data_IF_439831757918
#
_entry.id   IF_439831757918
#
_cell.length_a   1.000
_cell.length_b   1.000
_cell.length_c   1.000
_cell.angle_alpha   90.00
_cell.angle_beta   90.00
_cell.angle_gamma   90.00
#
_symmetry.space_group_name_H-M   'P 1'
#
loop_
_entity.id
_entity.type
_entity.pdbx_description
1 polymer ?
#
# COMPACT_ATOMS: atom_id res chain seq x y z
N UNK A 1 -17.85 -24.81 -7.10
CA UNK A 1 -18.91 -24.80 -8.45
C UNK A 1 -17.93 -24.20 -9.29
N UNK A 2 -17.96 -24.69 -11.07
CA UNK A 2 -17.39 -24.79 -11.70
C UNK A 2 -18.29 -23.91 -12.39
N UNK A 3 -17.47 -22.88 -13.08
CA UNK A 3 -17.97 -21.81 -14.20
C UNK A 3 -16.91 -22.17 -15.73
N UNK A 4 -17.92 -21.57 -16.52
CA UNK A 4 -17.13 -21.95 -18.19
C UNK A 4 -16.65 -20.44 -18.19
N UNK A 5 -15.43 -20.38 -19.14
CA UNK A 5 -15.11 -19.01 -19.75
C UNK A 5 -15.30 -19.48 -21.20
N UNK A 6 -16.51 -18.60 -21.43
CA UNK A 6 -16.80 -18.99 -22.83
C UNK A 6 -15.96 -17.37 -23.61
N UNK A 7 -15.87 -16.74 -23.14
CA UNK A 7 -14.74 -15.34 -23.89
C UNK A 7 -13.34 -15.58 -24.13
N UNK A 8 -12.52 -16.07 -25.05
CA UNK A 8 -11.15 -15.96 -25.00
C UNK A 8 -10.59 -15.03 -25.48
N UNK A 9 -11.37 -13.68 -24.83
CA UNK A 9 -10.57 -12.29 -25.02
C UNK A 9 -10.97 -11.43 -23.43
N UNK A 10 -11.59 -13.00 -22.84
CA UNK A 10 -12.02 -12.26 -21.36
C UNK A 10 -10.47 -11.82 -20.56
N UNK A 11 -10.08 -10.46 -20.09
CA UNK A 11 -9.62 -9.70 -19.42
C UNK A 11 -9.11 -10.31 -17.90
N UNK A 12 -8.02 -10.70 -17.47
CA UNK A 12 -7.87 -11.12 -16.09
C UNK A 12 -8.95 -10.64 -15.03
N UNK A 13 -8.59 -9.28 -14.89
CA UNK A 13 -9.88 -8.43 -14.66
C UNK A 13 -11.30 -8.72 -14.26
N UNK A 14 -11.82 -8.85 -15.75
CA UNK A 14 -13.47 -8.80 -15.45
C UNK A 14 -13.46 -10.16 -14.91
N UNK A 15 -12.53 -11.27 -15.63
CA UNK A 15 -12.61 -12.98 -14.83
C UNK A 15 -12.76 -12.98 -13.33
N UNK A 16 -11.97 -11.98 -12.69
CA UNK A 16 -11.94 -11.72 -11.20
C UNK A 16 -13.10 -11.05 -11.08
N UNK A 17 -13.51 -10.47 -11.40
CA UNK A 17 -15.09 -9.96 -10.75
C UNK A 17 -16.22 -10.76 -11.03
N UNK A 18 -15.94 -11.64 -12.32
CA UNK A 18 -17.26 -12.49 -12.69
C UNK A 18 -17.07 -13.82 -11.77
N UNK A 19 -15.85 -14.23 -11.08
CA UNK A 19 -15.31 -15.06 -9.96
C UNK A 19 -16.11 -14.45 -8.12
N UNK A 20 -15.95 -13.05 -8.40
CA UNK A 20 -16.40 -12.45 -7.20
C UNK A 20 -17.80 -12.54 -6.86
N UNK A 21 -18.70 -11.82 -7.85
CA UNK A 21 -19.93 -11.88 -8.20
C UNK A 21 -20.60 -13.52 -8.02
N UNK A 22 -20.19 -14.64 -8.80
CA UNK A 22 -20.30 -16.05 -8.59
C UNK A 22 -20.20 -16.70 -7.07
N UNK A 23 -19.12 -16.00 -6.45
CA UNK A 23 -18.68 -16.53 -5.12
C UNK A 23 -19.39 -15.37 -3.99
N UNK A 24 -20.62 -14.89 -4.36
CA UNK A 24 -21.36 -13.44 -3.25
C UNK A 24 -20.60 -13.06 -2.60
N UNK A 25 -19.28 -12.62 -3.30
CA UNK A 25 -18.32 -11.62 -2.41
C UNK A 25 -18.39 -10.26 -2.74
N UNK A 26 -17.90 -9.35 -1.63
CA UNK A 26 -17.87 -8.01 -2.08
C UNK A 26 -16.98 -7.62 -2.62
N UNK A 27 -17.40 -6.69 -3.49
CA UNK A 27 -16.29 -5.84 -4.28
C UNK A 27 -14.76 -5.67 -3.70
N UNK A 28 -14.72 -5.34 -2.22
CA UNK A 28 -13.86 -4.93 -1.29
C UNK A 28 -13.03 -6.19 -1.06
N UNK A 29 -13.25 -7.28 -2.31
CA UNK A 29 -12.28 -8.73 -1.62
C UNK A 29 -11.85 -8.79 -2.95
N UNK A 30 -10.42 -9.15 -2.68
CA UNK A 30 -9.45 -9.11 -3.68
C UNK A 30 -9.95 -11.05 -4.02
N UNK A 31 -9.41 -11.17 -5.63
CA UNK A 31 -9.43 -12.83 -5.74
C UNK A 31 -8.26 -12.99 -6.31
N UNK A 32 -7.46 -13.70 -6.62
CA UNK A 32 -5.94 -14.03 -7.02
C UNK A 32 -6.78 -15.77 -7.76
N UNK A 33 -6.45 -15.77 -9.04
CA UNK A 33 -6.62 -17.22 -9.43
C UNK A 33 -5.19 -17.95 -9.61
N UNK A 34 -5.27 -18.93 -8.97
CA UNK A 34 -3.99 -20.25 -8.96
C UNK A 34 -4.27 -21.03 -10.13
N UNK A 35 -3.93 -21.59 -10.70
CA UNK A 35 -3.71 -22.60 -11.58
C UNK A 35 -2.16 -23.67 -11.48
N UNK A 36 -2.25 -24.40 -10.86
CA UNK A 36 -1.19 -25.79 -10.47
C UNK A 36 -0.40 -24.85 -9.34
N UNK A 37 1.19 -23.83 -9.98
CA UNK A 37 2.29 -23.50 -8.72
C UNK A 37 1.72 -21.89 -9.22
N UNK A 38 1.33 -21.58 -10.57
CA UNK A 38 1.20 -19.77 -10.87
C UNK A 38 -0.20 -19.53 -10.30
N UNK A 39 0.15 -17.67 -9.76
CA UNK A 39 -1.04 -17.20 -9.25
C UNK A 39 -1.00 -16.12 -10.19
N UNK A 40 -2.59 -15.63 -10.86
CA UNK A 40 -2.33 -14.54 -11.43
C UNK A 40 -3.32 -13.83 -10.47
N UNK A 41 -2.75 -12.76 -10.26
CA UNK A 41 -3.17 -11.78 -9.19
C UNK A 41 -3.65 -10.50 -9.58
N UNK A 42 -2.73 -10.04 -10.82
CA UNK A 42 -2.43 -8.51 -11.12
C UNK A 42 -3.58 -8.43 -12.09
N UNK A 43 -4.72 -7.97 -12.01
CA UNK A 43 -5.40 -7.46 -13.17
C UNK A 43 -5.02 -6.53 -14.48
N UNK A 44 -4.62 -7.30 -15.02
CA UNK A 44 -4.61 -6.36 -16.46
C UNK A 44 -5.29 -6.19 -17.62
N UNK A 45 -4.43 -5.52 -18.64
CA UNK A 45 -5.33 -5.31 -19.67
C UNK A 45 -5.52 -6.10 -20.57
N UNK A 46 -4.62 -7.66 -20.71
CA UNK A 46 -4.26 -8.62 -21.28
C UNK A 46 -5.12 -9.19 -21.12
N UNK A 47 -5.90 -10.53 -22.18
CA UNK A 47 -6.77 -11.65 -22.36
C UNK A 47 -5.87 -12.23 -21.49
N UNK A 48 -7.56 -13.27 -20.46
CA UNK A 48 -6.54 -14.36 -19.76
C UNK A 48 -6.33 -15.67 -20.88
N UNK A 49 -5.23 -15.44 -21.62
CA UNK A 49 -4.68 -16.71 -22.62
C UNK A 49 -4.00 -17.77 -21.38
N UNK A 50 -4.02 -18.21 -20.21
CA UNK A 50 -3.69 -19.14 -20.14
C UNK A 50 -4.32 -20.09 -20.06
N UNK A 51 -6.13 -20.23 -19.85
CA UNK A 51 -6.60 -20.99 -19.29
C UNK A 51 -6.78 -21.98 -20.46
N UNK A 52 -7.21 -23.37 -20.65
CA UNK A 52 -7.66 -23.90 -21.70
C UNK A 52 -9.02 -24.95 -21.42
N UNK A 53 -9.59 -25.39 -22.24
CA UNK A 53 -11.09 -25.82 -21.54
C UNK A 53 -10.66 -27.34 -21.11
N UNK A 54 -11.34 -27.23 -19.79
CA UNK A 54 -11.27 -28.18 -18.65
C UNK A 54 -10.30 -27.91 -17.66
N UNK A 55 -9.53 -26.56 -17.75
CA UNK A 55 -8.81 -26.59 -16.85
C UNK A 55 -9.45 -26.02 -15.04
N UNK A 56 -8.44 -26.23 -14.19
CA UNK A 56 -9.87 -26.40 -13.03
C UNK A 56 -8.85 -24.59 -12.55
N UNK A 57 -9.01 -24.01 -12.35
CA UNK A 57 -8.51 -22.89 -11.52
C UNK A 57 -9.26 -22.71 -9.81
N UNK A 58 -8.08 -22.60 -9.10
CA UNK A 58 -8.45 -22.23 -7.88
C UNK A 58 -8.56 -20.64 -7.14
N UNK A 59 -9.73 -20.24 -6.84
CA UNK A 59 -9.85 -18.88 -6.60
C UNK A 59 -9.22 -18.73 -5.02
N UNK A 60 -8.49 -17.85 -4.56
CA UNK A 60 -7.97 -17.31 -3.58
C UNK A 60 -8.40 -15.87 -3.13
N UNK A 61 -9.27 -15.70 -2.25
CA UNK A 61 -10.32 -14.36 -1.55
C UNK A 61 -9.28 -14.05 -0.44
N UNK A 62 -9.28 -12.62 -0.88
CA UNK A 62 -8.23 -12.18 0.25
C UNK A 62 -9.04 -10.91 0.33
N UNK A 63 -9.23 -10.60 1.86
CA UNK A 63 -10.02 -9.34 1.85
C UNK A 63 -9.11 -7.56 1.70
N UNK A 64 -9.18 -6.58 1.00
CA UNK A 64 -9.01 -5.79 0.52
C UNK A 64 -7.74 -5.17 1.89
N UNK A 65 -8.28 -5.14 2.73
CA UNK A 65 -7.52 -4.53 4.02
C UNK A 65 -5.80 -5.05 4.15
N UNK A 66 -6.17 -6.59 3.34
CA UNK A 66 -4.09 -7.03 3.21
C UNK A 66 -3.61 -6.30 2.33
N UNK A 67 -4.35 -5.79 1.22
CA UNK A 67 -3.40 -5.28 0.12
C UNK A 67 -2.96 -3.77 0.47
N UNK A 68 -4.06 -2.92 1.09
CA UNK A 68 -4.14 -1.47 0.99
C UNK A 68 -2.85 -1.97 1.97
N UNK A 69 -3.31 -2.21 3.26
CA UNK A 69 -2.39 -1.86 4.69
C UNK A 69 -1.87 -3.19 4.60
N UNK A 70 -0.05 -2.94 5.14
CA UNK A 70 1.34 -3.02 5.14
C UNK A 70 1.59 -3.04 6.27
N UNK A 71 2.64 -3.90 7.59
CA UNK A 71 3.10 -3.69 8.49
C UNK A 71 4.70 -2.92 8.27
N UNK A 72 4.88 -2.03 8.16
CA UNK A 72 6.12 -1.44 8.23
C UNK A 72 7.29 -1.40 8.97
N UNK A 73 8.60 -1.91 9.45
CA UNK A 73 9.51 -1.69 10.23
C UNK A 73 10.38 -0.09 9.98
N UNK A 74 9.75 0.57 11.02
CA UNK A 74 10.57 1.75 10.71
C UNK A 74 11.86 2.17 11.51
N UNK A 75 12.44 2.34 11.25
CA UNK A 75 14.18 2.42 11.90
C UNK A 75 14.64 3.95 11.95
N UNK A 76 14.70 4.17 12.78
CA UNK A 76 15.82 5.86 13.66
C UNK A 76 16.68 5.69 14.01
N UNK A 77 18.08 5.35 13.71
CA UNK A 77 19.23 5.30 14.32
C UNK A 77 19.08 3.89 15.13
N UNK A 78 19.19 3.52 16.35
CA UNK A 78 19.09 2.37 16.89
C UNK A 78 17.73 1.57 17.40
N UNK A 79 16.33 2.71 17.61
CA UNK A 79 14.76 3.04 17.74
C UNK A 79 14.13 1.99 16.40
N UNK A 80 13.89 1.06 17.07
CA UNK A 80 12.98 0.54 15.67
C UNK A 80 11.09 0.50 16.43
N UNK A 81 10.32 0.39 15.07
CA UNK A 81 9.09 0.90 15.58
C UNK A 81 7.84 0.41 14.60
N UNK A 82 7.40 -0.80 14.72
CA UNK A 82 6.68 -1.40 13.66
C UNK A 82 5.01 -0.49 13.90
N UNK A 83 4.72 -0.19 12.47
CA UNK A 83 3.01 0.25 12.19
C UNK A 83 2.44 -0.11 10.99
N UNK A 84 1.40 0.14 10.88
CA UNK A 84 0.65 -0.42 10.09
C UNK A 84 0.11 0.83 9.14
N UNK A 85 0.38 0.49 7.90
CA UNK A 85 0.31 2.03 6.88
C UNK A 85 -0.64 1.40 5.40
N UNK A 86 -1.29 2.46 5.04
CA UNK A 86 -1.69 2.42 3.42
C UNK A 86 -1.26 2.90 3.13
N UNK A 87 -1.50 2.26 1.94
CA UNK A 87 -0.39 1.92 0.52
C UNK A 87 -0.81 3.43 0.00
N UNK A 88 -1.90 4.29 -0.01
CA UNK A 88 -2.38 5.13 -0.35
C UNK A 88 -1.97 6.04 0.24
N UNK A 89 -1.44 6.07 2.09
CA UNK A 89 -1.10 6.99 2.91
C UNK A 89 0.16 8.12 2.36
N UNK A 90 -0.04 9.36 2.24
CA UNK A 90 1.03 10.18 2.06
C UNK A 90 2.29 10.20 3.36
N UNK A 91 3.03 10.62 3.34
CA UNK A 91 4.10 10.91 3.96
C UNK A 91 3.60 11.75 5.18
N UNK A 92 2.62 12.83 4.93
CA UNK A 92 1.91 13.62 5.91
C UNK A 92 0.93 13.05 6.69
N UNK A 93 0.46 12.30 6.26
CA UNK A 93 -0.61 11.39 6.85
C UNK A 93 0.36 10.42 8.13
N UNK A 94 1.39 10.38 7.59
CA UNK A 94 1.95 8.67 8.82
C UNK A 94 2.95 9.91 9.77
N UNK A 95 3.41 10.92 9.19
CA UNK A 95 4.44 11.64 10.03
C UNK A 95 4.28 11.82 11.39
N UNK A 96 2.97 12.46 11.14
CA UNK A 96 2.44 12.72 13.02
C UNK A 96 2.68 11.20 13.58
N UNK A 97 2.69 9.99 13.18
CA UNK A 97 2.04 8.77 14.17
C UNK A 97 3.79 8.36 13.91
N UNK A 98 4.60 8.86 13.25
CA UNK A 98 6.11 8.33 13.30
C UNK A 98 6.70 9.39 14.32
N UNK A 99 6.68 10.61 14.19
CA UNK A 99 6.61 11.60 15.19
C UNK A 99 6.18 11.17 16.34
N UNK A 100 5.32 10.67 16.97
CA UNK A 100 4.48 10.36 18.38
C UNK A 100 5.32 9.30 18.73
N UNK A 101 5.88 8.11 17.52
CA UNK A 101 6.23 6.86 18.29
C UNK A 101 7.67 7.35 18.26
N UNK A 102 8.40 8.10 17.93
CA UNK A 102 9.37 8.28 18.10
C UNK A 102 9.99 9.47 19.12
N UNK A 103 8.94 9.74 19.48
CA UNK A 103 8.87 11.02 21.03
C UNK A 103 9.69 12.60 20.28
N UNK A 104 8.98 12.55 18.88
CA UNK A 104 9.77 13.55 18.27
C UNK A 104 8.18 14.95 18.30
N UNK A 105 8.31 16.00 18.49
CA UNK A 105 7.63 17.15 18.23
C UNK A 105 6.63 16.84 17.21
N UNK A 106 5.89 16.68 16.62
CA UNK A 106 4.80 16.97 15.10
C UNK A 106 4.24 18.46 15.79
N UNK A 107 4.44 19.28 14.77
CA UNK A 107 4.74 19.76 13.62
C UNK A 107 6.11 20.13 13.83
N UNK A 108 6.67 20.41 14.77
CA UNK A 108 8.10 20.95 14.95
C UNK A 108 9.47 20.12 13.80
N UNK A 109 9.07 18.84 13.92
CA UNK A 109 10.26 17.91 13.21
C UNK A 109 9.98 17.17 12.23
N UNK A 110 10.12 17.33 10.75
CA UNK A 110 9.92 16.03 9.55
C UNK A 110 10.48 15.34 9.65
N UNK A 111 9.48 14.25 9.27
CA UNK A 111 10.33 12.40 8.83
C UNK A 111 10.67 12.82 7.11
N UNK A 112 11.42 12.21 7.28
CA UNK A 112 11.99 11.87 5.83
C UNK A 112 11.99 10.07 5.44
N UNK A 113 11.68 9.64 4.83
CA UNK A 113 11.44 7.95 5.23
C UNK A 113 12.22 7.47 3.47
N UNK A 114 13.47 6.45 4.01
CA UNK A 114 14.55 6.05 2.98
C UNK A 114 13.62 4.55 2.48
N UNK A 115 13.54 4.34 1.16
CA UNK A 115 13.68 2.98 1.19
C UNK A 115 14.22 2.44 -0.07
N UNK A 116 15.36 1.60 0.31
CA UNK A 116 15.85 0.98 -1.37
C UNK A 116 16.91 2.12 -1.82
N UNK A 117 17.71 3.02 -1.13
CA UNK A 117 18.00 4.15 -1.66
C UNK A 117 17.45 5.40 -2.08
N UNK A 118 15.92 5.18 -2.17
CA UNK A 118 15.30 6.26 -2.01
C UNK A 118 14.45 7.04 -1.11
N UNK A 119 14.76 8.30 -1.32
CA UNK A 119 13.98 9.37 0.11
C UNK A 119 13.37 10.04 -0.26
N UNK A 120 11.92 9.92 0.83
CA UNK A 120 10.77 10.71 0.67
C UNK A 120 10.92 11.46 1.69
N UNK A 121 10.64 12.88 0.93
CA UNK A 121 10.60 13.64 2.15
C UNK A 121 9.38 14.73 1.62
N UNK A 122 9.08 15.15 0.57
CA UNK A 122 7.91 15.95 0.81
C UNK A 122 6.68 15.32 1.26
N UNK A 123 5.75 16.18 1.74
CA UNK A 123 4.96 15.54 2.43
C UNK A 123 3.37 15.05 1.61
N UNK A 124 3.45 15.51 0.24
CA UNK A 124 3.21 14.60 -0.86
C UNK A 124 3.13 13.21 -1.51
N UNK A 125 4.60 12.85 -1.05
CA UNK A 125 5.06 11.75 -1.26
C UNK A 125 4.27 10.57 -1.00
N UNK A 126 4.29 9.72 -1.63
CA UNK A 126 3.58 8.13 -1.45
C UNK A 126 4.51 7.12 -0.87
N UNK A 127 5.72 7.05 -0.08
CA UNK A 127 6.61 5.83 -0.25
C UNK A 127 5.83 4.71 0.47
N UNK A 128 4.83 4.53 0.87
CA UNK A 128 3.71 3.31 1.09
C UNK A 128 3.18 2.80 -0.29
N UNK A 129 3.25 3.51 -1.58
CA UNK A 129 2.63 3.15 -2.68
C UNK A 129 3.58 1.77 -3.10
N UNK A 130 4.51 2.15 -2.59
CA UNK A 130 5.21 0.92 -3.21
C UNK A 130 6.28 -0.22 -1.93
N UNK A 131 5.56 0.16 -0.50
CA UNK A 131 5.83 -0.79 0.83
C UNK A 131 5.22 -2.10 0.17
N UNK A 132 5.89 -3.11 1.11
CA UNK A 132 5.60 -4.63 1.04
C UNK A 132 5.53 -5.11 2.37
N UNK A 133 5.49 -5.90 2.91
CA UNK A 133 4.87 -6.96 3.98
C UNK A 133 6.27 -6.60 5.04
N UNK A 134 6.43 -5.71 6.48
CA UNK A 134 7.53 -6.42 6.84
C UNK A 134 8.91 -5.67 6.01
N UNK A 135 8.86 -5.03 5.00
CA UNK A 135 9.94 -3.46 4.68
C UNK A 135 10.21 -2.59 5.97
N UNK A 136 11.20 -2.93 5.78
CA UNK A 136 12.30 -1.66 6.82
C UNK A 136 12.58 -0.42 5.77
N UNK A 137 12.23 0.62 6.40
CA UNK A 137 12.05 1.61 5.92
C UNK A 137 13.47 2.81 7.12
N UNK A 138 14.02 3.28 6.69
CA UNK A 138 14.97 4.17 7.34
C UNK A 138 14.19 5.83 7.38
N UNK A 139 13.87 6.34 8.97
CA UNK A 139 13.72 7.53 9.20
C UNK A 139 14.61 8.21 9.41
N UNK A 140 14.83 9.52 9.16
CA UNK A 140 15.57 11.31 9.44
C UNK A 140 14.70 12.12 10.12
N UNK A 141 14.67 12.37 11.09
CA UNK A 141 14.22 13.45 11.76
C UNK A 141 14.53 15.02 11.04
N UNK A 142 14.50 15.68 10.83
CA UNK A 142 14.92 17.14 10.48
C UNK A 142 14.22 18.34 11.02
N UNK A 143 14.37 19.28 11.90
CA UNK A 143 13.87 20.37 12.38
C UNK A 143 13.11 21.26 10.89
N UNK A 144 11.87 21.74 10.85
CA UNK A 144 11.21 22.32 9.86
C UNK A 144 11.39 23.92 10.45
N UNK A 145 12.02 24.16 10.24
CA UNK A 145 12.80 25.53 10.51
C UNK A 145 11.83 26.79 9.78
N UNK A 146 11.69 26.64 8.99
CA UNK A 146 10.84 27.32 8.25
C UNK A 146 9.09 27.84 7.89
N UNK A 147 8.40 26.50 8.36
CA UNK A 147 6.90 26.17 7.76
C UNK A 147 6.09 26.97 9.10
N UNK A 148 6.75 26.87 10.04
CA UNK A 148 6.24 27.94 11.77
C UNK A 148 6.80 29.09 12.04
N UNK A 149 7.49 29.63 11.16
CA UNK A 149 7.70 30.94 11.85
C UNK A 149 6.02 30.98 12.26
N UNK A 150 5.41 31.37 13.29
CA UNK A 150 4.19 31.94 13.93
C UNK A 150 4.66 33.32 13.35
N UNK A 151 3.36 33.60 12.46
CA UNK A 151 3.34 35.38 11.91
C UNK A 151 3.57 35.62 13.60
N UNK A 152 4.78 36.23 13.29
CA UNK A 152 5.40 36.81 14.14
C UNK A 152 4.59 38.15 13.76
N UNK A 153 3.38 38.20 13.75
CA UNK A 153 2.67 39.44 13.69
C UNK A 153 3.55 40.50 14.76
N UNK A 154 3.93 40.90 13.97
CA UNK A 154 4.91 41.95 14.65
C UNK A 154 4.26 43.03 15.24
N UNK A 155 3.96 42.77 16.39
CA UNK A 155 3.02 43.62 17.35
C UNK A 155 4.35 44.41 17.36
N UNK A 156 4.62 45.12 17.13
CA UNK A 156 5.34 46.41 17.20
C UNK A 156 5.01 47.48 17.91
N UNK A 157 5.31 47.51 19.31
CA UNK A 157 4.42 48.45 19.84
C UNK A 157 4.19 50.04 19.22
#
# INVERSE_FOLDING_TARGET
MAFEVTNAEITLGELQKDVLMLFEKDISTWVSLVRESVTYAKPDSQPFLEASEGDTLNAVFETSQSLYEVEVNFRAGPHKVTMTVKKTDSLREVQRELCKAFGQRFPLMAASVGRAGTTYSDFNDLPFAVAEEGDEMQVTFEQTSDMWRPFACGFLP
#
